data_IF_047881718071
#
_entry.id   IF_047881718071
#
_cell.length_a   1.000
_cell.length_b   1.000
_cell.length_c   1.000
_cell.angle_alpha   90.00
_cell.angle_beta   90.00
_cell.angle_gamma   90.00
#
_symmetry.space_group_name_H-M   'P 1'
#
loop_
_entity.id
_entity.type
_entity.pdbx_description
1 polymer ?
#
# COMPACT_ATOMS: atom_id res chain seq x y z
N UNK A 1 43.54 40.33 -6.47
CA UNK A 1 42.20 40.51 -6.07
C UNK A 1 41.67 39.65 -6.85
N UNK A 2 41.95 39.31 -7.64
CA UNK A 2 41.35 38.13 -8.98
C UNK A 2 41.01 36.84 -8.95
N UNK A 3 42.31 36.07 -8.31
CA UNK A 3 41.65 34.79 -7.88
C UNK A 3 40.52 34.73 -6.69
N UNK A 4 40.39 35.27 -5.54
CA UNK A 4 39.08 35.01 -5.19
C UNK A 4 38.12 35.18 -5.46
N UNK A 5 37.18 35.99 -6.73
CA UNK A 5 36.41 35.85 -7.40
C UNK A 5 36.30 34.68 -8.39
N UNK A 6 37.71 34.41 -9.05
CA UNK A 6 37.20 33.38 -9.92
C UNK A 6 36.75 31.92 -9.09
N UNK A 7 37.77 31.81 -7.95
CA UNK A 7 37.20 30.50 -7.10
C UNK A 7 35.94 30.86 -6.56
N UNK A 8 35.28 31.56 -6.40
CA UNK A 8 33.38 32.07 -5.67
C UNK A 8 32.46 32.01 -6.67
N UNK A 9 32.71 32.19 -7.97
CA UNK A 9 32.06 31.73 -8.93
C UNK A 9 32.22 30.43 -9.75
N UNK A 10 33.39 29.69 -9.71
CA UNK A 10 33.76 28.12 -10.00
C UNK A 10 32.78 27.76 -8.82
N UNK A 11 32.68 27.70 -7.24
CA UNK A 11 32.19 27.41 -6.60
C UNK A 11 30.75 27.13 -6.38
N UNK A 12 29.94 28.85 -6.98
CA UNK A 12 28.64 29.21 -7.45
C UNK A 12 28.16 28.03 -8.62
N UNK A 13 28.59 28.12 -9.65
CA UNK A 13 28.26 27.39 -10.79
C UNK A 13 28.07 25.83 -10.21
N UNK A 14 29.48 25.47 -9.81
CA UNK A 14 29.07 24.01 -9.77
C UNK A 14 27.94 23.58 -8.40
N UNK A 15 27.66 24.47 -7.40
CA UNK A 15 26.49 24.35 -6.74
C UNK A 15 25.04 24.42 -7.26
N UNK A 16 24.97 25.60 -8.46
CA UNK A 16 24.21 25.24 -8.91
C UNK A 16 23.79 24.37 -10.34
N UNK A 17 24.75 23.86 -10.86
CA UNK A 17 24.80 22.48 -11.43
C UNK A 17 24.18 21.16 -10.00
N UNK A 18 25.05 20.98 -9.16
CA UNK A 18 24.53 20.35 -8.18
C UNK A 18 23.13 20.40 -7.61
N UNK A 19 22.58 21.46 -7.26
CA UNK A 19 20.90 21.71 -7.39
C UNK A 19 19.82 21.26 -8.73
N UNK A 20 20.50 21.69 -9.24
CA UNK A 20 20.05 21.25 -10.66
C UNK A 20 19.78 19.36 -10.90
N UNK A 21 21.23 19.05 -10.61
CA UNK A 21 20.99 17.48 -10.62
C UNK A 21 19.96 17.12 -9.50
N UNK A 22 19.79 17.48 -8.85
CA UNK A 22 19.21 17.07 -7.31
C UNK A 22 17.79 17.08 -7.82
N UNK A 23 17.25 18.62 -8.06
CA UNK A 23 16.08 18.95 -8.64
C UNK A 23 15.53 18.27 -9.75
N UNK A 24 16.31 17.37 -10.74
CA UNK A 24 16.10 16.84 -11.92
C UNK A 24 16.48 15.01 -11.41
N UNK A 25 16.63 14.84 -10.44
CA UNK A 25 16.67 13.25 -9.53
C UNK A 25 15.34 13.11 -8.78
N UNK A 26 14.83 14.24 -8.22
CA UNK A 26 13.91 14.01 -7.44
C UNK A 26 12.71 13.94 -7.93
N UNK A 27 12.61 14.99 -9.35
CA UNK A 27 11.48 15.09 -10.17
C UNK A 27 11.41 13.49 -11.13
N UNK A 28 12.46 13.33 -11.36
CA UNK A 28 12.22 11.76 -12.09
C UNK A 28 11.75 10.93 -11.05
N UNK A 29 12.29 10.90 -9.93
CA UNK A 29 11.42 9.69 -9.20
C UNK A 29 9.96 9.72 -8.75
N UNK A 30 9.13 10.92 -8.89
CA UNK A 30 8.44 11.17 -8.43
C UNK A 30 7.54 10.80 -9.99
N UNK A 31 8.00 11.58 -11.06
CA UNK A 31 7.37 10.37 -12.45
C UNK A 31 7.13 9.38 -12.76
N UNK A 32 8.48 8.65 -11.90
CA UNK A 32 8.37 7.15 -12.11
C UNK A 32 6.94 6.49 -10.88
N UNK A 33 7.10 6.95 -10.06
CA UNK A 33 6.00 6.69 -9.01
C UNK A 33 4.50 6.90 -9.72
N UNK A 34 4.39 8.38 -9.99
CA UNK A 34 3.24 8.26 -10.84
C UNK A 34 3.27 7.45 -11.67
N UNK A 35 4.09 7.05 -12.62
CA UNK A 35 3.71 6.09 -14.18
C UNK A 35 3.36 4.56 -13.07
N UNK A 36 3.89 4.25 -12.60
CA UNK A 36 3.49 3.16 -11.93
C UNK A 36 2.40 3.11 -11.23
N UNK A 37 1.79 3.59 -10.57
CA UNK A 37 0.59 3.92 -9.72
C UNK A 37 -0.50 4.25 -10.87
N UNK A 38 -0.27 4.85 -11.76
CA UNK A 38 -0.82 4.52 -13.46
C UNK A 38 -1.21 3.45 -13.94
N UNK A 39 0.26 2.56 -14.41
CA UNK A 39 0.33 1.20 -14.54
C UNK A 39 -0.56 0.50 -13.47
N UNK A 40 -0.44 0.26 -12.63
CA UNK A 40 -1.31 -0.39 -11.81
C UNK A 40 -2.57 -0.31 -12.14
N UNK A 41 -3.37 1.04 -11.74
CA UNK A 41 -4.20 1.29 -12.02
C UNK A 41 -5.13 0.88 -13.20
N UNK A 42 -4.23 0.93 -14.50
CA UNK A 42 -5.00 0.23 -15.88
C UNK A 42 -4.61 -1.31 -15.63
N UNK A 43 -3.82 -1.60 -15.03
CA UNK A 43 -4.07 -3.12 -15.34
C UNK A 43 -4.94 -3.87 -14.40
N UNK A 44 -5.50 -3.16 -13.20
CA UNK A 44 -6.62 -3.19 -12.57
C UNK A 44 -7.86 -3.54 -13.29
N UNK A 45 -8.34 -2.12 -14.08
CA UNK A 45 -9.36 -2.21 -15.28
C UNK A 45 -9.41 -2.96 -16.04
N UNK A 46 -8.06 -3.67 -16.56
CA UNK A 46 -7.78 -4.50 -17.78
C UNK A 46 -8.17 -6.01 -17.34
N UNK A 47 -7.87 -6.24 -15.71
CA UNK A 47 -8.28 -7.36 -15.39
C UNK A 47 -9.84 -7.62 -15.30
N UNK A 48 -10.68 -6.71 -14.36
CA UNK A 48 -11.86 -5.88 -14.19
C UNK A 48 -12.31 -6.81 -15.62
N UNK A 49 -11.75 -5.71 -16.70
CA UNK A 49 -12.80 -6.35 -17.91
C UNK A 49 -12.59 -7.53 -18.57
N UNK A 50 -11.72 -8.68 -17.77
CA UNK A 50 -11.45 -10.12 -18.08
C UNK A 50 -10.16 -10.40 -19.06
N UNK A 51 -9.06 -9.79 -18.84
CA UNK A 51 -8.36 -9.65 -19.46
C UNK A 51 -7.90 -11.06 -18.14
N UNK A 52 -6.80 -12.25 -18.63
CA UNK A 52 -6.21 -12.84 -18.41
C UNK A 52 -5.02 -12.40 -17.77
N UNK A 53 -4.27 -12.63 -16.58
CA UNK A 53 -3.23 -12.74 -16.21
C UNK A 53 -2.52 -10.98 -16.46
N UNK A 54 -3.06 -10.28 -15.76
CA UNK A 54 -2.52 -8.84 -16.08
C UNK A 54 -1.58 -8.18 -14.80
N UNK A 55 -0.30 -7.59 -15.66
CA UNK A 55 0.82 -7.86 -14.94
C UNK A 55 0.96 -6.03 -15.12
N UNK A 56 1.36 -5.00 -14.54
CA UNK A 56 1.07 -3.67 -14.64
C UNK A 56 2.57 -3.71 -15.32
N UNK A 57 3.08 -3.90 -15.52
CA UNK A 57 4.51 -3.81 -16.63
C UNK A 57 4.84 -5.33 -16.96
N UNK A 58 5.65 -5.46 -18.01
CA UNK A 58 6.06 -7.32 -18.54
C UNK A 58 7.20 -7.87 -17.30
N UNK A 59 7.91 -7.00 -16.59
CA UNK A 59 8.37 -7.64 -15.72
C UNK A 59 8.18 -7.42 -14.32
N UNK A 60 6.89 -7.01 -14.22
CA UNK A 60 6.05 -7.23 -12.75
C UNK A 60 6.32 -9.03 -12.53
N UNK A 61 6.67 -8.83 -10.94
CA UNK A 61 6.43 -10.14 -10.18
C UNK A 61 5.03 -9.61 -9.69
N UNK A 62 4.03 -9.20 -9.85
CA UNK A 62 2.74 -8.99 -8.93
C UNK A 62 2.16 -8.60 -10.45
N UNK A 63 0.37 -8.71 -9.99
CA UNK A 63 -0.62 -8.51 -10.53
C UNK A 63 -1.47 -7.88 -9.64
N UNK A 64 -2.45 -6.95 -9.68
CA UNK A 64 -4.13 -6.55 -8.92
C UNK A 64 -4.39 -8.14 -8.61
N UNK A 65 -4.95 -7.75 -7.59
CA UNK A 65 -5.93 -8.65 -6.93
C UNK A 65 -7.37 -7.81 -6.80
N UNK A 66 -7.25 -6.35 -6.03
CA UNK A 66 -8.60 -5.92 -5.23
C UNK A 66 -8.13 -4.13 -5.29
N UNK A 67 -9.57 -3.67 -5.61
CA UNK A 67 -9.43 -2.01 -5.24
C UNK A 67 -9.87 -1.93 -3.67
N UNK A 68 -8.89 -0.99 -2.95
CA UNK A 68 -9.89 -0.84 -1.19
C UNK A 68 -9.59 0.49 -1.32
N UNK A 69 -11.09 0.57 -0.77
CA UNK A 69 -11.63 2.05 -0.08
C UNK A 69 -11.59 2.13 1.18
N UNK A 70 -10.58 2.74 1.81
CA UNK A 70 -10.08 3.44 3.00
C UNK A 70 -10.89 4.48 3.18
N UNK A 71 -11.57 4.82 4.59
CA UNK A 71 -12.26 6.31 5.04
C UNK A 71 -10.38 7.23 5.31
N UNK A 72 -10.53 8.03 4.81
CA UNK A 72 -9.13 9.26 5.44
C UNK A 72 -8.71 8.80 4.34
N UNK A 73 -8.36 8.15 3.11
CA UNK A 73 -7.65 7.99 1.53
C UNK A 73 -7.82 9.26 1.03
N UNK A 74 -6.97 9.61 0.02
CA UNK A 74 -7.12 10.41 -0.92
C UNK A 74 -7.81 9.46 -2.33
N UNK A 75 -8.07 8.38 -2.04
CA UNK A 75 -8.55 7.91 -3.55
C UNK A 75 -8.44 6.25 -3.04
N UNK A 76 -9.14 5.26 -4.06
CA UNK A 76 -8.93 4.00 -3.96
C UNK A 76 -7.67 3.38 -3.89
N UNK A 77 -6.96 2.45 -3.24
CA UNK A 77 -5.66 1.62 -3.53
C UNK A 77 -6.00 0.14 -4.38
N UNK A 78 -4.95 0.49 -5.28
CA UNK A 78 -4.98 -1.28 -5.63
C UNK A 78 -4.18 -2.33 -5.22
N UNK A 79 -5.15 -3.52 -4.23
CA UNK A 79 -3.85 -4.00 -3.55
C UNK A 79 -3.34 -5.68 -4.81
N UNK A 80 -1.93 -5.52 -4.32
CA UNK A 80 -1.30 -6.51 -5.40
C UNK A 80 -0.90 -7.62 -5.07
N UNK A 81 -0.89 -8.69 -5.88
CA UNK A 81 -0.56 -10.16 -5.15
C UNK A 81 0.46 -10.10 -4.54
N UNK A 82 1.11 -11.12 -3.78
CA UNK A 82 2.40 -11.50 -2.80
C UNK A 82 2.57 -10.34 -1.86
N UNK A 83 3.45 -11.06 -1.21
CA UNK A 83 3.64 -10.54 0.59
C UNK A 83 4.90 -9.76 0.14
N UNK A 84 5.71 -9.31 -1.20
CA UNK A 84 7.53 -9.01 -0.74
C UNK A 84 7.21 -7.84 -0.45
N UNK A 85 8.53 -7.38 -0.04
CA UNK A 85 8.66 -5.90 0.85
C UNK A 85 8.88 -5.08 -0.85
N UNK A 86 9.24 -5.46 -1.80
CA UNK A 86 9.19 -5.17 -2.93
C UNK A 86 7.88 -4.72 -3.61
N UNK A 87 6.68 -5.19 -3.71
CA UNK A 87 5.60 -4.82 -4.02
C UNK A 87 4.97 -4.06 -3.48
N UNK A 88 5.43 -3.97 -1.22
CA UNK A 88 4.88 -3.21 -0.54
C UNK A 88 5.26 -1.54 -1.11
N UNK A 89 6.26 -1.62 -2.08
CA UNK A 89 6.95 0.00 -2.60
C UNK A 89 5.63 0.41 -3.45
N UNK A 90 4.61 -0.09 -3.84
CA UNK A 90 3.92 0.20 -4.90
C UNK A 90 2.41 0.54 -4.42
N UNK A 91 1.92 -0.82 -3.31
CA UNK A 91 0.62 -0.46 -2.73
C UNK A 91 0.59 -1.48 -1.63
N UNK A 92 -0.50 -1.77 -1.40
CA UNK A 92 -1.09 -2.30 -0.59
C UNK A 92 -0.48 -4.36 -0.81
N UNK A 93 -0.94 -4.99 -0.18
CA UNK A 93 -0.64 -6.28 -1.11
C UNK A 93 -1.25 -7.44 0.16
N UNK A 94 -1.87 -8.47 -0.69
CA UNK A 94 -2.62 -9.67 -0.53
C UNK A 94 -1.66 -10.52 0.01
N UNK A 95 -1.62 -11.04 0.84
CA UNK A 95 -1.30 -12.79 1.38
C UNK A 95 -1.77 -13.56 0.64
N UNK A 96 -1.24 -14.21 -0.20
CA UNK A 96 -1.40 -15.30 -0.76
C UNK A 96 -1.72 -16.96 -0.16
N UNK A 97 -1.60 -16.79 1.11
CA UNK A 97 -2.36 -17.82 2.30
C UNK A 97 -2.96 -17.63 2.50
N UNK A 98 -3.49 -16.20 2.13
CA UNK A 98 -5.31 -16.52 2.89
C UNK A 98 -6.38 -16.16 1.91
N UNK A 99 -7.27 -16.21 2.32
CA UNK A 99 -8.04 -15.95 1.27
C UNK A 99 -8.71 -15.33 0.82
N UNK A 100 -9.33 -15.14 -0.45
CA UNK A 100 -9.64 -13.91 -1.37
C UNK A 100 -10.77 -13.11 -0.59
N UNK A 101 -10.81 -11.55 -0.89
CA UNK A 101 -11.51 -10.58 -0.03
C UNK A 101 -12.94 -11.04 -0.04
N UNK A 102 -13.65 -11.48 0.47
CA UNK A 102 -15.46 -12.07 0.60
C UNK A 102 -15.06 -13.26 0.83
N UNK A 103 -14.54 -14.03 0.77
CA UNK A 103 -14.69 -15.62 0.79
C UNK A 103 -14.62 -16.02 2.28
N UNK A 104 -15.20 -16.92 3.32
CA UNK A 104 -15.24 -17.35 4.92
C UNK A 104 -13.59 -17.89 4.92
N UNK A 105 -13.12 -17.34 5.74
CA UNK A 105 -11.99 -17.17 6.63
C UNK A 105 -11.09 -15.66 6.71
N UNK A 106 -10.06 -15.53 6.91
CA UNK A 106 -8.92 -14.24 7.03
C UNK A 106 -8.43 -14.03 5.63
N UNK A 107 -9.12 -12.86 5.08
CA UNK A 107 -7.92 -12.06 4.04
C UNK A 107 -6.97 -11.21 5.03
N UNK A 108 -6.04 -11.28 4.01
CA UNK A 108 -4.80 -10.49 5.08
C UNK A 108 -4.32 -9.46 4.03
N UNK A 109 -4.25 -8.28 4.07
CA UNK A 109 -3.35 -7.02 3.46
C UNK A 109 -2.63 -6.41 4.35
N UNK A 110 -1.32 -6.24 3.86
CA UNK A 110 -0.58 -5.95 4.16
C UNK A 110 0.09 -4.12 3.41
N UNK A 111 0.77 -3.39 4.56
CA UNK A 111 1.09 -2.33 3.51
C UNK A 111 2.14 -1.23 4.44
N UNK A 112 2.57 -0.60 3.81
CA UNK A 112 3.64 0.49 4.64
C UNK A 112 2.55 1.61 5.55
N UNK A 113 2.90 1.72 6.66
CA UNK A 113 2.17 2.73 7.84
C UNK A 113 2.45 4.00 7.06
N UNK A 114 3.70 4.32 6.85
CA UNK A 114 3.66 6.10 5.76
C UNK A 114 3.55 6.36 4.99
N UNK A 115 2.75 5.46 4.32
CA UNK A 115 2.21 5.63 2.76
C UNK A 115 0.33 5.11 2.79
N UNK A 116 0.62 4.01 2.11
CA UNK A 116 -0.78 3.28 1.59
C UNK A 116 -1.35 3.13 3.01
N UNK A 117 -1.21 2.68 4.13
CA UNK A 117 -1.92 2.35 5.21
C UNK A 117 -1.59 3.70 5.99
N UNK A 118 -1.65 4.99 6.00
CA UNK A 118 -1.22 5.80 7.04
C UNK A 118 -2.81 6.09 7.52
N UNK A 119 -3.82 5.94 6.24
CA UNK A 119 -5.33 5.94 6.99
C UNK A 119 -5.72 5.05 7.74
N UNK A 120 -4.74 4.40 8.33
CA UNK A 120 -5.36 3.01 9.10
C UNK A 120 -5.16 4.15 10.59
N UNK A 121 -4.25 4.81 10.65
CA UNK A 121 -4.26 5.88 12.16
C UNK A 121 -5.41 6.51 12.77
N UNK A 122 -6.63 6.73 11.55
CA UNK A 122 -7.71 7.49 11.67
C UNK A 122 -8.76 6.32 11.79
N UNK A 123 -8.70 5.24 11.35
CA UNK A 123 -10.09 4.51 11.84
C UNK A 123 -10.44 4.46 12.85
N UNK A 124 -11.53 4.30 12.92
CA UNK A 124 -12.56 4.37 13.87
C UNK A 124 -13.45 2.83 14.16
N UNK A 125 -14.22 2.47 15.05
CA UNK A 125 -14.82 1.25 15.11
C UNK A 125 -16.29 1.43 14.32
N UNK A 126 -16.44 0.99 13.27
CA UNK A 126 -17.76 0.64 12.94
C UNK A 126 -17.68 1.46 11.55
N UNK A 127 -16.33 2.20 11.25
CA UNK A 127 -16.08 2.29 9.99
C UNK A 127 -16.04 1.42 8.86
N UNK A 128 -16.83 1.74 7.48
CA UNK A 128 -16.50 0.55 6.62
C UNK A 128 -15.67 0.67 5.51
N UNK A 129 -14.93 -0.47 5.12
CA UNK A 129 -14.30 -0.73 4.08
C UNK A 129 -14.67 -1.74 2.76
N UNK A 130 -14.73 -0.91 2.12
CA UNK A 130 -15.28 -1.58 0.88
C UNK A 130 -14.16 -2.05 -0.02
N UNK A 131 -14.08 -3.58 -0.58
CA UNK A 131 -13.04 -4.17 -1.52
C UNK A 131 -13.77 -4.22 -2.41
N UNK A 132 -13.19 -4.39 -4.02
CA UNK A 132 -13.97 -4.61 -4.98
C UNK A 132 -12.72 -5.61 -5.74
N UNK A 133 -12.71 -6.84 -6.22
CA UNK A 133 -12.24 -7.73 -6.56
C UNK A 133 -12.13 -7.34 -8.04
N UNK A 134 -10.72 -8.29 -8.78
CA UNK A 134 -11.06 -8.26 -10.22
C UNK A 134 -12.03 -9.12 -10.82
N UNK A 135 -13.07 -9.31 -10.91
CA UNK A 135 -14.25 -10.13 -11.09
C UNK A 135 -15.51 -9.51 -10.34
N UNK A 136 -14.84 -8.02 -10.34
CA UNK A 136 -16.53 -7.06 -10.50
C UNK A 136 -17.31 -7.62 -9.30
N UNK A 137 -16.59 -8.48 -8.14
CA UNK A 137 -17.53 -8.66 -6.37
C UNK A 137 -16.89 -7.41 -5.50
N UNK A 138 -17.91 -7.34 -5.06
CA UNK A 138 -17.87 -5.84 -3.90
C UNK A 138 -18.13 -6.32 -2.48
N UNK A 139 -17.29 -6.65 -1.79
CA UNK A 139 -16.97 -7.21 -0.43
C UNK A 139 -17.22 -5.74 0.58
N UNK A 140 -18.40 -5.63 1.83
CA UNK A 140 -18.56 -4.19 2.72
C UNK A 140 -18.38 -5.17 4.05
N UNK A 141 -16.60 -4.19 4.09
CA UNK A 141 -16.62 -4.98 5.70
C UNK A 141 -16.58 -3.75 6.57
N UNK A 142 -17.08 -4.18 8.14
CA UNK A 142 -16.77 -3.10 9.00
C UNK A 142 -15.83 -3.26 10.13
N UNK A 143 -15.45 -2.27 10.13
CA UNK A 143 -14.42 -2.06 11.64
C UNK A 143 -14.63 -2.97 12.64
N UNK A 144 -13.83 -3.77 13.62
CA UNK A 144 -14.79 -4.77 14.64
C UNK A 144 -13.48 -4.59 15.67
N UNK A 145 -12.16 -4.09 15.31
CA UNK A 145 -11.38 -4.36 16.66
C UNK A 145 -9.87 -3.31 15.59
N UNK A 146 -9.12 -2.97 16.45
CA UNK A 146 -8.14 -1.94 16.00
C UNK A 146 -7.19 -2.44 17.55
N UNK A 147 -6.50 -3.47 16.93
CA UNK A 147 -5.10 -3.58 17.97
C UNK A 147 -3.41 -3.53 17.57
N UNK A 148 -2.99 -3.72 18.63
CA UNK A 148 -1.35 -3.32 18.84
C UNK A 148 -0.27 -4.84 19.03
N UNK A 149 -0.33 -5.55 18.47
CA UNK A 149 0.66 -7.02 18.59
C UNK A 149 2.00 -6.89 18.00
N UNK A 150 2.76 -7.75 19.05
CA UNK A 150 3.75 -7.88 18.49
C UNK A 150 4.22 -9.22 17.96
N UNK A 151 4.72 -9.57 16.58
CA UNK A 151 4.67 -9.77 15.21
C UNK A 151 5.46 -11.25 15.78
N UNK A 152 6.23 -10.86 16.24
CA UNK A 152 7.14 -12.04 17.53
C UNK A 152 6.10 -13.62 18.06
N UNK A 153 5.45 -12.92 18.52
CA UNK A 153 4.07 -13.49 19.51
C UNK A 153 3.18 -14.11 18.93
N UNK A 154 2.77 -13.17 18.33
CA UNK A 154 0.88 -13.14 17.69
C UNK A 154 1.26 -13.94 16.21
N UNK A 155 0.26 -14.59 16.44
CA UNK A 155 0.15 -15.53 15.23
C UNK A 155 -1.82 -15.29 14.30
N UNK A 156 -1.32 -14.77 12.92
CA UNK A 156 -2.91 -14.93 12.40
C UNK A 156 -3.27 -16.37 12.21
N UNK A 157 -4.87 -16.04 12.58
CA UNK A 157 -5.65 -17.53 12.34
C UNK A 157 -5.88 -17.08 10.98
N UNK A 158 -5.63 -18.23 9.97
CA UNK A 158 -6.16 -17.82 8.61
C UNK A 158 -7.94 -18.90 8.12
N UNK A 159 -8.04 -18.99 9.30
CA UNK A 159 -9.51 -19.99 9.32
C UNK A 159 -10.33 -18.74 10.34
N UNK A 160 -11.44 -18.87 9.71
CA UNK A 160 -12.84 -17.89 10.46
C UNK A 160 -14.23 -18.18 9.73
N UNK A 161 -14.95 -18.45 10.90
CA UNK A 161 -16.29 -18.95 9.84
C UNK A 161 -17.32 -17.92 9.09
N UNK A 162 -16.53 -16.80 8.99
CA UNK A 162 -17.41 -15.67 8.25
C UNK A 162 -15.67 -15.01 7.25
N UNK A 163 -16.09 -14.03 6.25
CA UNK A 163 -15.26 -13.37 5.60
C UNK A 163 -14.91 -11.73 6.83
N UNK A 164 -13.53 -11.79 6.53
CA UNK A 164 -13.13 -11.00 7.83
C UNK A 164 -12.07 -10.42 6.59
N UNK A 165 -11.43 -8.94 7.20
CA UNK A 165 -11.06 -8.51 6.22
C UNK A 165 -9.31 -8.08 7.21
N UNK A 166 -8.28 -8.30 7.34
CA UNK A 166 -7.30 -8.05 8.62
C UNK A 166 -6.61 -6.95 7.34
N UNK A 167 -6.39 -5.65 8.05
CA UNK A 167 -5.54 -4.51 7.50
C UNK A 167 -4.22 -4.54 8.56
N UNK A 168 -3.02 -4.78 8.29
CA UNK A 168 -1.79 -5.10 8.51
C UNK A 168 -0.76 -3.86 8.68
N UNK A 169 -0.30 -3.48 9.15
CA UNK A 169 0.64 -2.50 9.17
C UNK A 169 1.54 -2.21 10.10
N UNK A 170 2.83 -1.35 9.91
CA UNK A 170 4.17 -1.58 11.35
C UNK A 170 3.08 -0.31 12.26
N UNK A 171 4.05 -0.60 13.87
CA UNK A 171 3.23 0.17 14.81
C UNK A 171 4.66 0.89 15.29
N UNK A 172 5.08 2.03 16.26
CA UNK A 172 4.05 3.13 16.51
C UNK A 172 4.27 3.50 14.83
N UNK A 173 2.90 4.87 14.33
CA UNK A 173 2.96 5.10 13.13
C UNK A 173 3.46 6.42 13.06
N UNK A 174 4.07 7.29 14.46
CA UNK A 174 4.86 8.22 14.88
C UNK A 174 6.32 7.70 14.50
N UNK A 175 6.84 6.56 14.49
CA UNK A 175 8.30 5.72 14.66
C UNK A 175 9.10 6.51 13.02
N UNK A 176 10.64 6.71 13.65
CA UNK A 176 11.78 6.98 12.95
C UNK A 176 12.11 5.63 12.14
N UNK A 177 12.24 4.45 13.49
CA UNK A 177 13.03 3.49 13.14
C UNK A 177 11.11 2.36 12.97
N UNK A 178 11.20 2.24 11.25
CA UNK A 178 10.42 0.92 10.93
C UNK A 178 10.53 -0.59 11.31
N UNK A 179 11.93 -0.83 12.24
CA UNK A 179 12.52 -1.92 12.00
C UNK A 179 11.53 -2.96 13.48
N UNK A 180 10.99 -2.75 14.02
CA UNK A 180 10.13 -2.65 15.14
C UNK A 180 9.56 -3.93 15.06
N UNK A 181 9.25 -4.92 16.42
CA UNK A 181 8.28 -5.93 16.07
C UNK A 181 6.45 -5.87 16.29
N UNK A 182 6.02 -4.24 16.40
CA UNK A 182 4.77 -4.01 15.95
C UNK A 182 4.58 -3.66 15.28
N UNK A 183 2.83 -4.36 15.35
CA UNK A 183 1.89 -4.08 14.30
C UNK A 183 0.55 -3.56 15.03
N UNK A 184 0.28 -2.63 14.07
CA UNK A 184 -1.37 -2.40 14.26
C UNK A 184 -2.22 -2.72 13.10
N UNK A 185 -2.95 -3.72 13.58
CA UNK A 185 -3.83 -4.74 13.10
C UNK A 185 -5.26 -3.85 12.51
N UNK A 186 -6.03 -3.76 12.00
CA UNK A 186 -7.50 -3.96 11.87
C UNK A 186 -8.28 -5.12 11.39
N UNK A 187 -9.09 -5.14 12.10
CA UNK A 187 -9.65 -6.49 12.05
C UNK A 187 -11.51 -5.69 11.40
N UNK A 188 -11.64 -6.45 10.36
CA UNK A 188 -12.99 -5.87 9.80
C UNK A 188 -13.89 -7.22 9.18
N UNK A 189 -15.08 -6.99 9.69
CA UNK A 189 -15.82 -8.36 9.18
C UNK A 189 -16.81 -7.52 8.31
N UNK A 190 -17.57 -8.73 7.38
CA UNK A 190 -18.28 -8.71 6.44
C UNK A 190 -20.02 -8.01 6.92
N UNK A 191 -20.41 -7.06 6.10
CA UNK A 191 -21.61 -6.82 6.90
C UNK A 191 -22.72 -8.03 6.52
N UNK A 192 -22.65 -8.49 7.46
CA UNK A 192 -23.84 -9.52 6.81
C UNK A 192 -25.47 -9.35 6.17
N UNK A 193 -25.68 -9.62 4.73
CA UNK A 193 -26.77 -9.85 4.27
C UNK A 193 -27.89 -9.63 5.20
N UNK A 194 -28.52 -8.05 5.38
CA UNK A 194 -29.50 -7.71 6.03
C UNK A 194 -30.81 -8.85 5.41
#
# INVERSE_FOLDING_TARGET
>A
MKAGSRRRNFLAVALCIAGTLCLGQAGWVHAKAWLAQWLIADAFERALAGEPTVRPWPWADTEPVARLHLPGADGPLIVLSGASGRNLAFGPTHDPSSVAPGEPGNSIFAGHRDTHFAPLAGLRLGDAVLVERIDGTQARFTVRSLDVVDSTRWRIRLDADRPRLLLVTCYPFDAVDPSGPMRFVVTAEAAGEL
#
